data_IF_653964741849
#
_entry.id   IF_653964741849
#
_cell.length_a   1.000
_cell.length_b   1.000
_cell.length_c   1.000
_cell.angle_alpha   90.00
_cell.angle_beta   90.00
_cell.angle_gamma   90.00
#
_symmetry.space_group_name_H-M   'P 1'
#
loop_
_entity.id
_entity.type
_entity.pdbx_description
1 polymer ?
#
# COMPACT_ATOMS: atom_id res chain seq x y z
N UNK A 1 4.93 2.87 -0.63
CA UNK A 1 4.45 3.72 0.24
C UNK A 1 5.95 4.39 1.02
N UNK A 2 6.11 5.58 1.16
CA UNK A 2 6.66 6.80 1.16
C UNK A 2 7.29 6.04 2.68
N UNK A 3 9.12 6.73 2.93
CA UNK A 3 9.26 6.62 4.08
C UNK A 3 8.80 7.66 4.78
N UNK A 4 8.66 7.38 6.14
CA UNK A 4 8.67 8.31 7.27
C UNK A 4 9.53 7.62 8.74
N UNK A 5 10.34 8.37 9.37
CA UNK A 5 11.26 7.94 10.31
C UNK A 5 9.79 8.00 11.44
N UNK A 6 10.78 7.14 12.63
CA UNK A 6 9.70 7.26 13.73
C UNK A 6 9.66 8.23 14.22
N UNK A 7 8.23 8.91 14.22
CA UNK A 7 7.71 10.53 14.51
C UNK A 7 6.28 10.20 15.40
N UNK A 8 6.03 11.65 15.75
CA UNK A 8 4.64 11.57 16.01
C UNK A 8 3.50 11.10 16.84
N UNK A 9 2.23 11.20 16.90
CA UNK A 9 1.53 10.47 17.15
C UNK A 9 1.70 9.02 17.35
N UNK A 10 0.98 7.86 18.14
CA UNK A 10 1.07 6.49 17.89
C UNK A 10 0.06 6.33 16.12
N UNK A 11 0.55 5.09 15.53
CA UNK A 11 0.14 4.99 14.07
C UNK A 11 -1.50 4.67 14.22
N UNK A 12 -1.69 4.04 15.54
CA UNK A 12 -3.36 3.94 15.62
C UNK A 12 -4.46 4.84 15.51
N UNK A 13 -3.67 6.25 16.23
CA UNK A 13 -4.53 7.33 16.61
C UNK A 13 -4.41 8.38 15.27
N UNK A 14 -3.68 7.68 14.54
CA UNK A 14 -3.19 8.66 13.05
C UNK A 14 -3.99 7.60 12.32
N UNK A 15 -4.23 6.40 12.12
CA UNK A 15 -5.44 5.53 11.16
C UNK A 15 -6.69 6.07 11.83
N UNK A 16 -7.16 6.54 13.03
CA UNK A 16 -8.32 6.61 13.26
C UNK A 16 -8.67 8.16 13.02
N UNK A 17 -8.29 8.70 12.83
CA UNK A 17 -7.82 10.22 12.79
C UNK A 17 -8.42 10.69 11.44
N UNK A 18 -7.55 9.49 9.99
CA UNK A 18 -7.53 9.70 8.63
C UNK A 18 -9.08 9.16 8.28
N UNK A 19 -9.80 7.78 9.42
CA UNK A 19 -11.13 7.38 9.00
C UNK A 19 -12.34 8.50 9.03
N UNK A 20 -12.57 9.18 10.00
CA UNK A 20 -13.09 10.26 10.11
C UNK A 20 -14.78 9.53 10.49
N UNK A 21 -15.68 9.63 9.88
CA UNK A 21 -16.68 9.01 10.15
C UNK A 21 -16.89 7.47 9.31
N UNK A 22 -15.83 7.56 8.99
CA UNK A 22 -15.55 6.18 8.17
C UNK A 22 -14.15 5.05 8.87
N UNK A 23 -13.93 3.90 8.48
CA UNK A 23 -13.12 3.22 9.19
C UNK A 23 -11.66 2.94 8.27
N UNK A 24 -10.58 3.48 8.44
CA UNK A 24 -9.58 3.50 7.08
C UNK A 24 -9.11 1.81 7.49
N UNK A 25 -8.59 1.72 6.06
CA UNK A 25 -8.11 -0.09 6.34
C UNK A 25 -7.52 -0.66 6.78
N UNK A 26 -6.72 0.32 7.43
CA UNK A 26 -5.42 -0.50 8.69
C UNK A 26 -6.32 -0.76 9.56
N UNK A 27 -7.11 0.44 10.12
CA UNK A 27 -8.11 0.34 11.26
C UNK A 27 -8.96 -1.57 11.25
N UNK A 28 -9.70 -1.38 10.24
CA UNK A 28 -10.54 -2.50 9.37
C UNK A 28 -9.69 -3.63 9.70
N UNK A 29 -8.22 -3.92 9.15
CA UNK A 29 -7.34 -4.77 9.61
C UNK A 29 -7.11 -5.40 11.09
N UNK A 30 -7.02 -3.93 11.86
CA UNK A 30 -6.74 -4.49 13.65
C UNK A 30 -7.59 -5.92 14.17
N UNK A 31 -8.61 -5.77 14.03
CA UNK A 31 -9.29 -6.97 14.68
C UNK A 31 -9.19 -8.20 14.12
N UNK A 32 -8.60 -9.38 14.77
CA UNK A 32 -8.07 -10.40 14.11
C UNK A 32 -9.28 -11.41 13.87
N UNK A 33 -9.38 -12.10 12.63
CA UNK A 33 -10.71 -12.68 12.24
C UNK A 33 -11.65 -11.97 11.53
N UNK A 34 -11.67 -10.34 11.34
CA UNK A 34 -12.60 -9.21 10.90
C UNK A 34 -12.39 -9.78 9.44
N UNK A 35 -10.96 -8.75 9.03
CA UNK A 35 -10.99 -8.99 7.60
C UNK A 35 -10.83 -10.49 6.92
N UNK A 36 -9.97 -11.12 8.05
CA UNK A 36 -10.43 -12.68 7.49
C UNK A 36 -11.37 -13.37 6.90
N UNK A 37 -12.39 -13.04 8.03
CA UNK A 37 -13.74 -13.42 7.31
C UNK A 37 -14.08 -13.04 6.35
N UNK A 38 -13.72 -11.32 5.83
CA UNK A 38 -14.51 -10.90 4.45
C UNK A 38 -13.23 -12.13 3.13
N UNK A 39 -12.39 -11.97 3.67
CA UNK A 39 -11.78 -11.96 2.04
C UNK A 39 -11.23 -13.57 2.12
N UNK A 40 -11.41 -14.37 3.37
CA UNK A 40 -10.67 -16.20 3.00
C UNK A 40 -12.04 -16.74 2.41
N UNK A 41 -13.28 -16.38 2.44
CA UNK A 41 -14.54 -17.41 1.89
C UNK A 41 -14.47 -16.88 -0.15
N UNK A 42 -13.26 -16.17 -0.54
CA UNK A 42 -13.18 -16.09 -1.86
C UNK A 42 -12.25 -15.19 -1.88
N UNK A 43 -10.68 -15.46 -2.01
CA UNK A 43 -9.58 -14.94 -1.83
C UNK A 43 -9.62 -14.75 -3.01
N UNK A 44 -9.74 -14.95 -3.93
CA UNK A 44 -9.51 -14.81 -5.40
C UNK A 44 -10.23 -13.93 -6.08
N UNK A 45 -11.41 -13.74 -5.79
CA UNK A 45 -11.93 -12.56 -6.48
C UNK A 45 -11.95 -11.51 -5.53
N UNK A 46 -11.49 -11.55 -3.90
CA UNK A 46 -10.86 -10.23 -3.00
C UNK A 46 -9.88 -9.65 -4.09
N UNK A 47 -8.76 -11.03 -4.30
CA UNK A 47 -7.40 -10.45 -4.62
C UNK A 47 -7.58 -9.56 -6.13
N UNK A 48 -9.01 -10.34 -6.98
CA UNK A 48 -9.13 -9.65 -8.30
C UNK A 48 -8.79 -8.09 -7.91
N UNK A 49 -10.54 -7.92 -7.03
CA UNK A 49 -11.25 -6.62 -6.90
C UNK A 49 -10.45 -5.53 -6.20
N UNK A 50 -9.51 -6.01 -5.59
CA UNK A 50 -8.47 -5.53 -4.57
C UNK A 50 -6.79 -4.72 -5.52
N UNK A 51 -7.07 -5.70 -6.40
CA UNK A 51 -5.85 -5.30 -7.59
C UNK A 51 -6.19 -4.39 -8.53
N UNK A 52 -7.33 -4.35 -9.23
CA UNK A 52 -8.27 -3.43 -9.63
C UNK A 52 -8.48 -2.39 -9.12
N UNK A 53 -9.06 -2.11 -7.60
CA UNK A 53 -9.22 -0.68 -6.84
C UNK A 53 -8.41 0.05 -6.65
N UNK A 54 -6.98 -0.55 -6.70
CA UNK A 54 -5.22 0.26 -6.51
C UNK A 54 -4.55 0.41 -7.87
N UNK A 55 -5.24 -0.17 -8.94
CA UNK A 55 -4.78 0.25 -10.15
C UNK A 55 -4.60 1.81 -10.92
N UNK A 56 -4.10 2.28 -11.76
CA UNK A 56 -3.54 3.52 -12.13
C UNK A 56 -4.63 3.59 -12.90
N UNK A 57 -5.04 3.06 -13.58
CA UNK A 57 -6.93 2.89 -14.89
C UNK A 57 -7.81 2.48 -13.33
N UNK A 58 -7.62 2.24 -12.53
CA UNK A 58 -9.24 1.60 -11.69
C UNK A 58 -10.28 2.70 -11.95
N UNK A 59 -11.24 2.25 -12.33
CA UNK A 59 -12.86 2.90 -12.09
C UNK A 59 -12.63 3.19 -10.96
N UNK A 60 -13.41 4.33 -10.93
CA UNK A 60 -14.41 4.61 -9.80
C UNK A 60 -14.76 3.93 -8.42
N UNK A 61 -15.21 3.87 -7.58
CA UNK A 61 -15.96 3.09 -6.47
C UNK A 61 -17.24 3.11 -6.76
N UNK A 62 -18.43 2.11 -6.84
CA UNK A 62 -19.67 2.59 -6.92
C UNK A 62 -20.65 3.53 -6.06
N UNK A 63 -19.74 3.64 -5.13
CA UNK A 63 -20.55 4.88 -4.24
C UNK A 63 -19.91 6.10 -3.91
N UNK A 64 -18.49 6.18 -4.85
CA UNK A 64 -17.72 7.36 -5.29
C UNK A 64 -16.37 7.40 -4.06
N UNK A 65 -16.88 6.68 -3.59
CA UNK A 65 -15.50 6.31 -2.03
C UNK A 65 -14.82 5.88 -2.68
N UNK A 66 -13.86 5.90 -1.74
CA UNK A 66 -12.13 5.32 -2.06
C UNK A 66 -12.18 4.05 -0.80
N UNK A 67 -11.72 3.05 -1.84
CA UNK A 67 -11.07 1.79 -1.41
C UNK A 67 -10.52 1.55 -0.15
N UNK A 68 -9.90 2.73 0.38
CA UNK A 68 -9.28 2.52 1.74
C UNK A 68 -10.09 3.02 2.83
N UNK A 69 -11.33 3.14 2.64
CA UNK A 69 -12.25 3.66 3.63
C UNK A 69 -13.47 3.07 3.60
N UNK A 70 -13.63 1.84 4.43
CA UNK A 70 -14.98 0.89 4.88
C UNK A 70 -15.86 1.81 5.70
N UNK A 71 -17.00 1.79 4.81
CA UNK A 71 -18.23 2.42 5.76
C UNK A 71 -18.83 1.44 6.59
N UNK A 72 -19.38 2.34 7.87
CA UNK A 72 -19.90 1.24 9.06
C UNK A 72 -20.69 0.00 9.05
N UNK A 73 -20.14 -0.62 8.93
CA UNK A 73 -21.01 -1.80 8.98
C UNK A 73 -20.80 -2.55 7.51
N UNK A 74 -19.96 -1.75 6.62
CA UNK A 74 -19.57 -2.11 5.58
C UNK A 74 -18.49 -3.22 5.29
N UNK A 75 -18.18 -3.24 4.56
CA UNK A 75 -16.75 -4.52 3.75
C UNK A 75 -15.79 -3.55 3.05
N UNK A 76 -15.11 -3.93 3.00
CA UNK A 76 -13.71 -3.25 1.83
C UNK A 76 -14.50 -3.95 0.64
N UNK A 77 -14.85 -4.45 0.41
CA UNK A 77 -14.49 -5.16 -1.03
C UNK A 77 -15.73 -4.51 -1.80
N UNK A 78 -16.79 -3.94 -0.87
CA UNK A 78 -17.95 -3.34 -1.15
C UNK A 78 -17.47 -1.94 -2.17
N UNK A 79 -16.78 -1.90 -2.26
CA UNK A 79 -16.04 -0.42 -2.57
C UNK A 79 -14.79 -1.07 -4.08
N UNK A 80 -14.54 -2.17 -4.27
CA UNK A 80 -14.00 -2.83 -5.10
C UNK A 80 -14.59 -1.92 -6.39
N UNK A 81 -13.90 -1.62 -7.69
CA UNK A 81 -14.80 -1.65 -8.66
C UNK A 81 -15.16 -2.90 -9.97
N UNK A 82 -16.00 -2.93 -10.15
CA UNK A 82 -17.41 -4.12 -11.14
C UNK A 82 -16.06 -3.80 -12.70
N UNK A 83 -15.72 -5.19 -13.03
CA UNK A 83 -14.83 -5.23 -14.18
C UNK A 83 -14.07 -6.26 -14.16
N UNK A 84 -13.07 -6.64 -15.29
CA UNK A 84 -11.97 -7.30 -15.54
C UNK A 84 -11.03 -6.92 -14.75
N UNK A 85 -10.25 -7.93 -14.37
CA UNK A 85 -8.98 -7.63 -13.73
C UNK A 85 -8.03 -6.44 -14.95
N UNK A 86 -7.15 -5.63 -13.78
CA UNK A 86 -5.99 -4.94 -15.04
C UNK A 86 -5.27 -5.24 -16.30
N UNK A 87 -5.12 -4.82 -16.91
CA UNK A 87 -4.89 -5.36 -18.53
C UNK A 87 -2.85 -6.11 -18.09
N UNK A 88 -2.23 -5.77 -16.90
CA UNK A 88 -1.38 -5.88 -16.57
C UNK A 88 -1.63 -7.19 -15.90
N UNK A 89 -2.24 -7.55 -14.99
CA UNK A 89 -3.03 -8.72 -14.28
C UNK A 89 -3.16 -9.80 -15.04
N UNK A 90 -2.64 -10.79 -15.44
CA UNK A 90 -3.18 -12.48 -15.92
C UNK A 90 -3.96 -13.03 -15.17
N UNK A 91 -5.03 -14.16 -15.57
CA UNK A 91 -5.77 -15.02 -14.64
C UNK A 91 -4.77 -15.87 -14.12
N UNK A 92 -3.35 -16.05 -14.66
CA UNK A 92 -2.47 -17.22 -13.95
C UNK A 92 -1.60 -16.28 -12.76
N UNK A 93 -1.09 -15.32 -13.27
CA UNK A 93 -0.44 -14.57 -12.07
C UNK A 93 -2.05 -14.28 -10.50
N UNK A 94 -3.20 -13.90 -10.62
CA UNK A 94 -3.63 -13.91 -9.98
C UNK A 94 -4.16 -15.33 -9.31
N UNK A 95 -4.16 -16.36 -10.15
CA UNK A 95 -4.29 -17.79 -9.62
C UNK A 95 -3.24 -18.16 -8.46
N UNK A 96 -2.10 -17.56 -8.87
CA UNK A 96 -0.36 -17.86 -7.92
C UNK A 96 -0.84 -16.98 -6.91
N UNK A 97 -1.00 -15.64 -6.94
CA UNK A 97 -1.37 -15.17 -5.35
C UNK A 97 -2.70 -16.10 -4.77
N UNK A 98 -3.73 -16.26 -5.27
CA UNK A 98 -4.09 -16.60 -5.27
C UNK A 98 -4.62 -17.94 -4.13
N UNK A 99 -3.54 -19.06 -4.90
CA UNK A 99 -3.43 -20.00 -4.46
C UNK A 99 -2.14 -20.12 -2.81
N UNK A 100 -2.05 -18.66 -3.28
CA UNK A 100 -0.26 -18.64 -1.85
C UNK A 100 -1.17 -18.60 -0.30
N UNK A 101 -2.29 -17.57 -0.65
CA UNK A 101 -3.10 -16.75 0.17
C UNK A 101 -4.15 -18.20 1.19
N UNK A 102 -4.55 -18.39 0.09
CA UNK A 102 -5.92 -19.83 0.49
C UNK A 102 -4.68 -21.00 0.97
N UNK A 103 -3.64 -21.09 0.74
CA UNK A 103 -2.60 -22.44 1.21
C UNK A 103 -1.88 -21.37 3.02
N UNK A 104 -1.90 -20.13 3.03
CA UNK A 104 -1.12 -19.52 4.08
C UNK A 104 -2.24 -18.96 4.79
N UNK A 105 -3.24 -18.56 4.43
CA UNK A 105 -4.31 -17.53 5.55
C UNK A 105 -3.89 -16.50 5.37
N UNK A 106 -5.12 -15.47 5.67
CA UNK A 106 -4.48 -13.71 5.49
C UNK A 106 -4.00 -13.71 6.69
N UNK A 107 -4.22 -13.93 8.19
CA UNK A 107 -3.57 -13.86 9.26
C UNK A 107 -2.21 -13.15 9.70
N UNK A 108 -1.30 -14.03 8.52
CA UNK A 108 0.12 -13.59 8.41
C UNK A 108 0.59 -12.11 7.78
N UNK A 109 -0.24 -12.06 6.85
CA UNK A 109 0.03 -10.90 6.06
C UNK A 109 -0.76 -9.56 6.59
N UNK A 110 -1.63 -10.35 7.18
CA UNK A 110 -2.67 -8.89 8.34
C UNK A 110 -1.80 -8.59 9.59
N UNK A 111 -1.37 -9.04 10.14
CA UNK A 111 -0.23 -9.37 11.26
C UNK A 111 0.40 -7.61 11.26
N UNK A 112 0.90 -7.47 9.80
CA UNK A 112 1.89 -6.48 9.66
C UNK A 112 1.31 -5.09 10.02
N UNK A 113 -0.05 -5.03 9.47
CA UNK A 113 -1.05 -3.98 10.15
C UNK A 113 -1.01 -4.32 11.53
N UNK A 114 -1.58 -5.04 12.01
CA UNK A 114 -1.54 -4.74 13.41
C UNK A 114 -0.40 -5.08 14.58
N UNK A 115 0.62 -4.92 13.96
CA UNK A 115 2.20 -4.66 14.84
C UNK A 115 2.63 -3.09 14.36
N UNK A 116 1.71 -2.07 14.00
CA UNK A 116 2.24 -1.15 13.44
C UNK A 116 2.48 0.24 14.67
N UNK A 117 1.82 -0.36 16.01
CA UNK A 117 1.80 0.39 17.26
C UNK A 117 2.96 -0.14 17.91
N UNK A 118 3.75 -1.10 17.65
CA UNK A 118 4.59 -2.05 18.39
C UNK A 118 5.66 -1.71 17.45
N UNK A 119 6.32 -1.18 16.50
CA UNK A 119 6.87 -1.12 15.24
C UNK A 119 7.34 0.41 15.62
N UNK A 120 6.20 0.57 15.97
CA UNK A 120 6.18 2.35 16.77
C UNK A 120 7.22 2.34 17.67
N UNK A 121 6.39 1.70 19.17
CA UNK A 121 7.41 1.54 20.17
C UNK A 121 9.03 0.93 20.49
N UNK A 122 8.92 -0.24 19.83
CA UNK A 122 10.51 -0.76 19.25
C UNK A 122 11.34 0.14 18.04
N UNK A 123 10.82 1.16 17.50
CA UNK A 123 11.79 2.11 16.77
C UNK A 123 11.89 3.44 17.74
N UNK A 124 11.86 3.38 18.99
CA UNK A 124 12.06 4.34 19.60
C UNK A 124 13.52 5.02 19.86
N UNK A 125 14.04 4.07 19.74
CA UNK A 125 15.94 4.34 19.82
C UNK A 125 16.18 5.21 18.31
N UNK A 126 15.49 5.04 17.39
CA UNK A 126 15.58 5.98 15.71
C UNK A 126 14.85 6.65 15.65
N UNK A 127 14.21 7.28 16.74
CA UNK A 127 13.09 9.04 16.74
C UNK A 127 14.00 9.54 15.68
N UNK A 128 12.97 10.21 14.68
CA UNK A 128 13.68 10.96 13.61
C UNK A 128 14.44 10.76 13.14
N UNK A 129 15.51 10.07 13.24
CA UNK A 129 17.02 9.42 12.08
C UNK A 129 16.18 9.29 10.77
N UNK A 130 17.50 9.54 10.44
CA UNK A 130 17.35 9.85 8.87
C UNK A 130 18.32 8.96 8.47
N UNK A 131 17.73 8.35 7.10
CA UNK A 131 18.45 6.96 6.29
C UNK A 131 19.39 7.61 5.20
N UNK A 132 20.80 7.33 5.79
CA UNK A 132 22.03 8.10 5.45
C UNK A 132 22.92 7.34 4.20
N UNK A 133 21.95 6.10 3.75
CA UNK A 133 22.62 5.64 2.57
C UNK A 133 22.00 5.64 1.16
N UNK A 134 22.75 5.71 -0.08
CA UNK A 134 22.30 5.61 -1.17
C UNK A 134 20.81 5.11 -1.39
N UNK A 135 19.66 5.56 -1.36
CA UNK A 135 18.33 5.41 -2.05
C UNK A 135 17.57 5.62 -3.13
N UNK A 136 16.76 4.73 -3.89
CA UNK A 136 15.48 4.70 -4.51
C UNK A 136 14.28 5.27 -3.99
N UNK A 137 13.47 5.86 -4.34
CA UNK A 137 12.00 6.17 -4.30
C UNK A 137 11.43 6.10 -5.71
N UNK A 138 10.59 5.01 -5.83
CA UNK A 138 9.58 4.77 -7.03
C UNK A 138 8.52 4.87 -6.59
N UNK A 139 7.01 5.44 -7.36
CA UNK A 139 5.86 5.48 -6.84
C UNK A 139 5.10 5.96 -8.13
N UNK A 140 3.37 4.84 -8.41
CA UNK A 140 2.67 5.48 -8.90
C UNK A 140 2.62 6.92 -8.79
N UNK A 141 1.85 7.35 -10.00
CA UNK A 141 1.26 8.91 -9.21
C UNK A 141 0.02 8.95 -9.09
N UNK A 142 -0.57 7.86 -9.43
CA UNK A 142 -2.02 7.48 -8.76
C UNK A 142 -1.97 6.11 -7.86
N UNK A 143 -0.59 6.22 -6.56
CA UNK A 143 -1.16 5.65 -5.82
C UNK A 143 -1.39 6.22 -4.80
N UNK A 144 -2.66 6.00 -3.88
CA UNK A 144 -3.02 6.97 -2.88
C UNK A 144 -2.20 6.92 -1.85
N UNK A 145 -1.74 6.17 -1.34
CA UNK A 145 -0.51 6.43 -0.43
C UNK A 145 0.23 7.65 -0.53
N UNK A 146 0.77 8.59 -1.56
CA UNK A 146 1.00 9.70 -1.82
C UNK A 146 0.28 10.58 -1.28
N UNK A 147 -1.06 10.37 -1.43
CA UNK A 147 -1.94 11.48 -0.31
C UNK A 147 -1.97 12.03 0.62
N UNK A 148 -2.02 10.53 1.67
CA UNK A 148 -1.43 10.22 2.93
C UNK A 148 -0.35 10.92 3.45
N UNK A 149 0.93 10.71 2.80
CA UNK A 149 1.99 10.78 2.89
C UNK A 149 2.92 11.97 2.26
N UNK A 150 1.99 12.74 1.61
CA UNK A 150 2.72 13.69 0.99
C UNK A 150 3.98 14.20 1.76
N UNK A 151 3.86 15.00 2.82
CA UNK A 151 4.70 15.37 3.86
C UNK A 151 5.50 14.26 3.90
N UNK A 152 5.60 12.85 4.16
CA UNK A 152 7.05 12.13 3.96
C UNK A 152 7.74 12.41 2.92
N UNK A 153 7.10 12.51 2.42
CA UNK A 153 7.75 12.34 0.65
C UNK A 153 8.76 13.96 0.48
N UNK A 154 7.33 15.14 0.82
CA UNK A 154 8.59 16.64 0.74
C UNK A 154 9.51 16.37 2.02
N UNK A 155 9.70 15.96 2.68
CA UNK A 155 10.47 15.42 3.74
C UNK A 155 11.82 14.72 3.50
N UNK A 156 11.59 14.00 2.56
CA UNK A 156 13.07 13.95 1.92
C UNK A 156 14.11 14.38 1.90
N UNK A 157 14.30 15.24 1.64
CA UNK A 157 15.88 16.51 1.78
C UNK A 157 16.44 16.22 3.28
N UNK A 158 15.57 15.86 4.29
CA UNK A 158 16.00 15.62 5.76
C UNK A 158 16.23 14.43 6.11
N UNK A 159 14.77 13.61 5.20
CA UNK A 159 14.57 12.01 6.13
C UNK A 159 15.59 11.09 5.15
N UNK A 160 15.64 11.22 4.23
CA UNK A 160 16.35 10.94 2.95
C UNK A 160 17.71 11.44 2.33
N UNK A 161 18.70 12.10 3.34
CA UNK A 161 19.68 12.53 2.68
C UNK A 161 20.57 12.21 1.83
N UNK A 162 20.89 11.02 1.57
CA UNK A 162 21.56 10.25 0.38
C UNK A 162 19.97 9.20 -0.92
N UNK A 163 19.07 10.15 -0.42
CA UNK A 163 18.18 9.84 -2.08
C UNK A 163 18.85 10.09 -3.16
N UNK A 164 19.01 9.40 -4.07
CA UNK A 164 19.58 9.35 -5.62
C UNK A 164 18.61 10.28 -6.30
N UNK A 165 17.49 9.72 -6.41
CA UNK A 165 16.10 10.19 -7.16
C UNK A 165 15.20 9.40 -6.38
N UNK A 166 13.69 9.98 -7.22
CA UNK A 166 12.61 9.77 -7.01
C UNK A 166 11.80 10.65 -8.20
N UNK A 167 11.07 9.20 -8.35
CA UNK A 167 10.49 8.76 -9.30
C UNK A 167 8.81 9.25 -9.01
N UNK A 168 8.09 9.61 -9.76
CA UNK A 168 6.48 9.56 -10.11
C UNK A 168 6.61 8.89 -11.51
N UNK A 169 5.52 7.68 -11.35
CA UNK A 169 5.26 6.86 -12.71
C UNK A 169 4.11 7.54 -13.41
N UNK A 170 4.02 8.39 -14.93
CA UNK A 170 2.73 8.57 -15.03
C UNK A 170 1.68 7.59 -15.19
N UNK A 171 0.22 8.11 -14.57
CA UNK A 171 -0.75 6.55 -14.37
C UNK A 171 -0.74 6.01 -14.24
N UNK A 172 0.51 5.20 -13.15
CA UNK A 172 0.89 4.00 -12.54
C UNK A 172 -0.35 4.32 -11.26
N UNK A 173 -0.72 3.55 -10.68
CA UNK A 173 -1.02 3.30 -9.79
C UNK A 173 -0.19 2.59 -8.66
N UNK A 174 -0.85 1.52 -7.55
CA UNK A 174 -0.28 1.16 -6.46
C UNK A 174 0.78 -0.28 -6.81
N UNK A 175 1.12 -0.95 -7.71
CA UNK A 175 1.51 -2.34 -7.97
C UNK A 175 2.03 -1.66 -9.34
N UNK A 176 3.34 -0.74 -9.07
CA UNK A 176 4.37 -0.31 -9.64
C UNK A 176 5.37 -1.18 -10.85
N UNK A 177 5.86 -2.46 -10.32
CA UNK A 177 6.68 -2.61 -10.93
C UNK A 177 5.73 -3.95 -11.56
N UNK A 178 4.63 -4.37 -11.62
CA UNK A 178 3.50 -5.12 -12.57
C UNK A 178 3.05 -3.79 -13.73
N UNK A 179 2.45 -2.31 -12.95
CA UNK A 179 2.07 -1.72 -14.06
C UNK A 179 2.97 -0.83 -15.19
N UNK A 180 4.10 -0.99 -14.49
CA UNK A 180 5.44 -0.01 -15.08
C UNK A 180 6.77 -1.24 -15.15
N UNK A 181 6.51 -2.18 -15.53
CA UNK A 181 7.89 -3.10 -15.33
C UNK A 181 8.94 -2.52 -16.19
N UNK A 182 9.02 -2.11 -17.54
CA UNK A 182 10.08 -1.97 -17.94
C UNK A 182 10.63 -0.65 -17.69
N UNK A 183 10.22 0.28 -16.79
CA UNK A 183 10.24 1.69 -16.46
C UNK A 183 11.01 1.40 -15.09
N UNK A 184 10.19 0.83 -14.83
CA UNK A 184 10.92 0.25 -13.07
C UNK A 184 12.02 -0.24 -13.42
N UNK A 185 12.40 -1.66 -14.43
CA UNK A 185 13.57 -2.16 -14.65
C UNK A 185 14.60 -1.01 -14.34
N UNK A 186 14.13 -0.47 -15.98
CA UNK A 186 14.80 0.53 -16.48
C UNK A 186 15.99 1.58 -15.06
N UNK A 187 15.08 2.22 -14.15
CA UNK A 187 15.45 2.81 -13.35
C UNK A 187 15.63 2.10 -12.15
N UNK A 188 15.45 1.00 -11.72
CA UNK A 188 16.65 0.26 -10.84
C UNK A 188 18.01 -0.45 -11.39
N UNK A 189 18.16 -0.49 -11.89
CA UNK A 189 19.19 -0.74 -13.31
C UNK A 189 20.18 0.20 -13.39
N UNK A 190 19.62 1.70 -13.61
CA UNK A 190 20.42 2.66 -13.88
C UNK A 190 21.00 3.15 -12.33
N UNK A 191 20.22 3.20 -11.22
CA UNK A 191 20.23 3.39 -10.36
C UNK A 191 21.52 2.52 -9.25
N UNK A 192 21.68 1.45 -10.21
CA UNK A 192 22.61 0.13 -9.27
C UNK A 192 23.85 0.03 -10.06
N UNK A 193 23.47 0.73 -11.35
CA UNK A 193 25.00 1.18 -11.83
C UNK A 193 25.63 2.77 -11.61
N UNK A 194 25.04 3.20 -11.15
CA UNK A 194 25.40 4.63 -10.42
C UNK A 194 26.33 4.56 -8.81
N UNK A 195 26.16 3.41 -8.86
CA UNK A 195 26.30 3.21 -6.98
C UNK A 195 28.04 2.73 -7.21
N UNK A 196 28.08 2.21 -8.59
CA UNK A 196 29.26 1.63 -8.43
C UNK A 196 29.62 0.01 -8.43
#
# INVERSE_FOLDING_TARGET
>A
MPYAPRGGPRPSEVFARIGGDEEFYVGYFQQPGRAEAEIEPDVRGWLAGFYAALSGDAAPSPDGGSPFFVPRGGRMRDRFPDGPPPSWLTEADLDVCAAEFERTGLTGALNRYRNADRDWEDLAAWDGAPLTQPSLFLAGERDASLGWLADAVAAYPTTLPGLVSSHLLDGCGHWVQQERPEEVNRLLIAWLRALG
#
